data_IF_470176560867
#
_entry.id   IF_470176560867
#
_cell.length_a   1.000
_cell.length_b   1.000
_cell.length_c   1.000
_cell.angle_alpha   90.00
_cell.angle_beta   90.00
_cell.angle_gamma   90.00
#
_symmetry.space_group_name_H-M   'P 1'
#
loop_
_entity.id
_entity.type
_entity.pdbx_description
1 polymer ?
#
# COMPACT_ATOMS: atom_id res chain seq x y z
N UNK A 1 -2.06 -37.07 1.83
CA UNK A 1 -1.01 -36.76 0.90
C UNK A 1 -0.99 -34.94 0.66
N UNK A 2 -0.22 -34.69 1.35
CA UNK A 2 -0.17 -32.80 1.94
C UNK A 2 0.35 -31.87 0.51
N UNK A 3 -0.74 -31.32 0.51
CA UNK A 3 -0.18 -30.19 -0.16
C UNK A 3 0.69 -28.97 0.49
N UNK A 4 1.83 -29.00 -0.83
CA UNK A 4 3.05 -27.83 -0.02
C UNK A 4 2.29 -27.06 -0.48
N UNK A 5 1.96 -25.85 -0.10
CA UNK A 5 1.35 -24.76 -0.26
C UNK A 5 1.19 -23.88 -1.65
N UNK A 6 0.01 -23.31 -2.54
CA UNK A 6 0.04 -22.85 -3.29
C UNK A 6 1.10 -21.32 -3.53
N UNK A 7 1.79 -20.99 -2.06
CA UNK A 7 2.38 -19.99 -1.91
C UNK A 7 3.64 -19.81 -2.47
N UNK A 8 4.48 -20.95 -2.82
CA UNK A 8 5.51 -20.99 -3.31
C UNK A 8 5.72 -20.69 -4.63
N UNK A 9 4.62 -19.64 -5.36
CA UNK A 9 4.38 -19.17 -6.91
C UNK A 9 4.71 -17.73 -6.60
N UNK A 10 4.95 -16.96 -5.79
CA UNK A 10 4.97 -15.70 -5.45
C UNK A 10 6.24 -15.17 -5.50
N UNK A 11 6.37 -14.98 -7.04
CA UNK A 11 8.07 -14.02 -7.32
C UNK A 11 8.06 -12.77 -7.16
N UNK A 12 8.95 -12.02 -6.10
CA UNK A 12 9.20 -10.99 -5.39
C UNK A 12 9.90 -9.85 -6.59
N UNK A 13 10.58 -10.49 -7.63
CA UNK A 13 11.11 -9.92 -8.55
C UNK A 13 10.71 -9.59 -9.72
N UNK A 14 9.30 -10.24 -9.95
CA UNK A 14 8.33 -9.93 -10.87
C UNK A 14 8.35 -8.29 -11.06
N UNK A 15 8.23 -8.23 -12.30
CA UNK A 15 8.12 -7.07 -12.79
C UNK A 15 5.73 -6.56 -13.22
N UNK A 16 5.42 -6.37 -12.29
CA UNK A 16 4.32 -6.35 -12.76
C UNK A 16 3.67 -5.44 -13.32
N UNK A 17 4.42 -4.48 -14.54
CA UNK A 17 4.54 -3.76 -15.70
C UNK A 17 4.61 -4.68 -16.91
N UNK A 18 5.20 -5.90 -17.05
CA UNK A 18 5.70 -6.87 -17.85
C UNK A 18 4.41 -7.38 -18.46
N UNK A 19 3.30 -7.58 -17.52
CA UNK A 19 2.00 -8.31 -17.97
C UNK A 19 1.07 -7.24 -17.73
N UNK A 20 0.97 -6.02 -17.75
CA UNK A 20 0.17 -5.01 -17.69
C UNK A 20 0.31 -4.30 -19.56
N UNK A 21 -0.98 -4.34 -20.22
CA UNK A 21 -0.96 -3.98 -21.28
C UNK A 21 0.01 -2.22 -21.35
N UNK A 22 0.28 -2.38 -22.53
CA UNK A 22 0.99 -0.88 -23.24
C UNK A 22 -0.21 0.45 -22.21
N UNK A 23 0.91 1.25 -21.72
CA UNK A 23 -0.76 2.56 -20.79
C UNK A 23 -1.69 1.83 -20.53
N UNK A 24 -1.69 1.00 -19.83
CA UNK A 24 -2.53 0.16 -18.56
C UNK A 24 -1.95 0.08 -17.35
N UNK A 25 -3.10 0.01 -16.46
CA UNK A 25 -2.93 0.08 -15.11
C UNK A 25 -2.42 -1.05 -14.28
N UNK A 26 -1.51 -1.22 -13.54
CA UNK A 26 -1.12 -2.66 -12.95
C UNK A 26 -2.14 -3.45 -11.78
N UNK A 27 -2.35 -1.96 -11.20
CA UNK A 27 -3.50 -2.20 -10.25
C UNK A 27 -4.93 -2.84 -10.61
N UNK A 28 -5.28 -2.69 -12.04
CA UNK A 28 -6.61 -3.27 -12.84
C UNK A 28 -6.19 -4.46 -13.52
N UNK A 29 -5.04 -4.28 -14.22
CA UNK A 29 -5.25 -5.56 -15.55
C UNK A 29 -4.15 -5.89 -15.10
N UNK A 30 -3.33 -6.03 -14.09
CA UNK A 30 -1.87 -7.44 -14.09
C UNK A 30 -2.74 -8.30 -13.63
N UNK A 31 -2.77 -9.59 -14.17
CA UNK A 31 -3.07 -10.81 -13.62
C UNK A 31 -2.58 -11.37 -12.54
N UNK A 32 -1.08 -11.27 -12.37
CA UNK A 32 -0.40 -11.96 -12.11
C UNK A 32 -0.12 -10.97 -10.45
N UNK A 33 -0.47 -9.95 -10.36
CA UNK A 33 -0.36 -8.77 -9.26
C UNK A 33 -1.49 -9.07 -8.58
N UNK A 34 -2.68 -9.20 -9.44
CA UNK A 34 -3.85 -10.00 -8.82
C UNK A 34 -4.02 -11.37 -8.07
N UNK A 35 -3.44 -12.28 -8.84
CA UNK A 35 -3.05 -13.75 -7.67
C UNK A 35 -1.95 -13.39 -6.88
N UNK A 36 -0.93 -12.88 -6.52
CA UNK A 36 -0.08 -12.41 -6.00
C UNK A 36 -0.56 -11.81 -4.69
N UNK A 37 -1.55 -11.05 -4.73
CA UNK A 37 -2.59 -10.47 -3.64
C UNK A 37 -3.31 -11.87 -3.23
N UNK A 38 -3.92 -12.39 -3.97
CA UNK A 38 -4.71 -13.72 -3.26
C UNK A 38 -3.91 -14.73 -2.40
N UNK A 39 -2.79 -15.06 -3.27
CA UNK A 39 -2.20 -15.95 -2.40
C UNK A 39 -1.46 -14.87 -0.95
N UNK A 40 -0.91 -14.25 -1.12
CA UNK A 40 -0.32 -13.51 -0.01
C UNK A 40 -1.34 -13.17 1.06
N UNK A 41 -2.57 -12.46 0.83
CA UNK A 41 -3.43 -12.07 1.88
C UNK A 41 -4.26 -12.87 2.20
N UNK A 42 -4.76 -13.86 1.52
CA UNK A 42 -5.43 -15.51 2.07
C UNK A 42 -4.64 -16.09 2.92
N UNK A 43 -4.81 -15.35 4.43
CA UNK A 43 -3.66 -15.94 5.43
C UNK A 43 -4.54 -15.48 6.68
N UNK A 44 -4.58 -16.49 8.07
CA UNK A 44 -5.01 -15.87 8.93
C UNK A 44 -4.51 -14.82 9.49
N UNK A 45 -5.81 -13.85 10.06
CA UNK A 45 -5.96 -12.55 10.68
C UNK A 45 -5.29 -12.45 12.34
N UNK A 46 -5.38 -11.69 12.36
CA UNK A 46 -4.60 -11.59 13.98
C UNK A 46 -5.51 -12.17 15.31
N UNK A 47 -6.98 -12.18 15.17
CA UNK A 47 -7.60 -13.31 15.63
C UNK A 47 -7.93 -14.43 15.20
N UNK A 48 -6.99 -15.11 14.51
CA UNK A 48 -7.02 -16.16 13.67
C UNK A 48 -8.29 -16.60 13.14
N UNK A 49 -8.86 -15.94 12.25
CA UNK A 49 -10.00 -16.20 11.42
C UNK A 49 -9.19 -16.45 9.82
N UNK A 50 -9.62 -16.92 9.04
CA UNK A 50 -9.30 -16.90 7.86
C UNK A 50 -10.22 -15.88 6.85
N UNK A 51 -8.62 -14.56 6.47
CA UNK A 51 -9.31 -13.80 5.45
C UNK A 51 -8.76 -14.19 3.77
N UNK A 52 -9.92 -15.35 3.44
CA UNK A 52 -9.89 -16.05 2.18
C UNK A 52 -10.14 -14.95 0.83
N UNK A 53 -9.41 -14.94 0.20
CA UNK A 53 -9.89 -13.84 -1.40
C UNK A 53 -10.31 -14.63 -2.60
N UNK A 54 -11.90 -14.07 -2.52
CA UNK A 54 -11.98 -14.68 -4.17
C UNK A 54 -11.63 -13.63 -5.11
N UNK A 55 -10.98 -14.69 -6.47
CA UNK A 55 -10.90 -13.71 -7.45
C UNK A 55 -11.62 -13.84 -8.33
N UNK A 56 -12.78 -14.75 -8.69
CA UNK A 56 -13.65 -15.29 -9.47
C UNK A 56 -15.57 -14.59 -9.27
N UNK A 57 -15.48 -13.50 -7.83
CA UNK A 57 -16.47 -13.07 -7.83
C UNK A 57 -16.64 -11.77 -9.33
N UNK A 58 -17.45 -12.03 -9.89
CA UNK A 58 -17.57 -10.94 -11.05
C UNK A 58 -17.75 -9.57 -10.57
N UNK A 59 -16.76 -8.92 -11.47
CA UNK A 59 -16.98 -7.56 -11.14
C UNK A 59 -15.98 -7.02 -9.80
N UNK A 60 -15.29 -7.89 -9.24
CA UNK A 60 -14.58 -7.45 -8.43
C UNK A 60 -13.34 -7.55 -8.26
N UNK A 61 -11.94 -7.16 -8.05
CA UNK A 61 -10.86 -7.00 -7.92
C UNK A 61 -10.22 -8.08 -7.49
N UNK A 62 -10.48 -8.34 -6.28
CA UNK A 62 -10.89 -9.37 -4.84
C UNK A 62 -12.02 -8.82 -4.11
N UNK A 63 -12.83 -10.27 -3.55
CA UNK A 63 -13.62 -10.15 -3.01
C UNK A 63 -13.72 -11.35 -1.27
N UNK A 64 -13.77 -10.77 -0.11
CA UNK A 64 -13.66 -11.42 0.80
C UNK A 64 -15.30 -11.43 1.51
N UNK A 65 -15.83 -12.91 1.82
CA UNK A 65 -17.25 -12.98 2.48
C UNK A 65 -16.88 -13.83 3.64
N UNK A 66 -17.08 -13.45 4.40
CA UNK A 66 -17.54 -14.39 5.59
C UNK A 66 -18.44 -13.76 6.95
N UNK A 67 -18.10 -14.70 8.16
CA UNK A 67 -18.96 -14.04 9.53
C UNK A 67 -18.13 -12.79 9.97
N UNK A 68 -17.14 -12.13 9.34
CA UNK A 68 -15.74 -11.19 9.82
C UNK A 68 -16.89 -9.82 8.68
N UNK A 69 -17.81 -10.28 7.77
CA UNK A 69 -18.43 -9.26 6.85
C UNK A 69 -18.20 -9.77 5.45
N UNK A 70 -18.02 -8.38 4.82
CA UNK A 70 -18.02 -8.31 3.11
C UNK A 70 -17.19 -7.39 2.63
N UNK A 71 -16.19 -7.83 2.05
CA UNK A 71 -15.28 -6.28 1.55
C UNK A 71 -14.88 -6.75 -0.10
N UNK A 72 -15.20 -5.83 -0.87
CA UNK A 72 -15.17 -5.18 -1.86
C UNK A 72 -13.37 -4.91 -2.06
N UNK A 73 -12.29 -5.88 -2.14
CA UNK A 73 -10.93 -4.71 -2.56
C UNK A 73 -10.35 -4.48 -3.89
N UNK A 74 -9.88 -3.31 -3.51
CA UNK A 74 -8.68 -3.14 -4.91
C UNK A 74 -7.45 -2.91 -4.36
N UNK A 75 -6.73 -3.36 -5.24
CA UNK A 75 -5.08 -2.91 -5.01
C UNK A 75 -4.66 -1.60 -5.47
N UNK A 76 -3.69 -1.12 -5.01
CA UNK A 76 -3.24 0.53 -5.09
C UNK A 76 -1.66 0.01 -4.91
N UNK A 77 -0.73 0.82 -5.36
CA UNK A 77 0.58 1.46 -5.10
C UNK A 77 0.83 1.90 -3.93
N UNK A 78 1.79 1.49 -3.22
CA UNK A 78 2.27 2.29 -2.33
C UNK A 78 3.50 2.64 -1.95
N UNK A 79 3.94 3.22 -3.33
CA UNK A 79 4.77 3.88 -3.73
C UNK A 79 4.51 4.78 -4.93
N UNK A 80 5.30 5.86 -5.14
CA UNK A 80 5.17 6.74 -5.72
C UNK A 80 6.37 7.41 -6.15
N UNK A 81 6.95 7.08 -7.71
CA UNK A 81 8.40 7.94 -8.51
C UNK A 81 7.78 9.43 -8.48
N UNK A 82 6.13 10.22 -8.72
CA UNK A 82 6.41 11.45 -8.66
C UNK A 82 6.78 11.31 -10.52
N UNK A 83 6.99 10.56 -11.17
CA UNK A 83 6.27 10.66 -12.57
C UNK A 83 5.08 10.88 -13.11
N UNK A 84 5.21 11.44 -14.54
CA UNK A 84 3.95 11.92 -15.07
C UNK A 84 3.24 12.67 -14.40
N UNK A 85 1.78 12.40 -13.44
CA UNK A 85 0.66 12.99 -13.40
C UNK A 85 0.60 14.22 -11.94
N UNK A 86 2.71 13.92 -11.36
CA UNK A 86 2.66 15.20 -10.51
C UNK A 86 3.39 16.45 -10.86
N UNK A 87 4.04 15.87 -12.26
CA UNK A 87 4.64 16.96 -13.10
C UNK A 87 4.46 18.48 -12.65
N UNK A 88 2.89 18.73 -12.53
CA UNK A 88 2.10 20.34 -12.51
C UNK A 88 2.41 20.66 -10.93
N UNK A 89 2.95 19.72 -10.03
CA UNK A 89 2.59 20.00 -8.47
C UNK A 89 4.01 19.65 -7.70
N UNK A 90 5.20 18.90 -8.40
CA UNK A 90 6.64 18.93 -7.90
C UNK A 90 7.52 18.76 -8.61
N UNK A 91 7.22 19.49 -10.29
CA UNK A 91 7.99 19.73 -11.04
C UNK A 91 9.38 20.60 -11.58
N UNK A 92 9.31 21.41 -10.53
CA UNK A 92 9.99 22.59 -10.43
C UNK A 92 11.26 21.29 -9.67
N UNK A 93 11.09 20.87 -8.36
CA UNK A 93 12.11 20.28 -7.56
C UNK A 93 12.23 18.71 -8.44
N UNK A 94 11.82 18.03 -9.35
CA UNK A 94 11.55 16.53 -9.98
C UNK A 94 12.37 17.51 -11.38
N UNK A 95 12.41 18.55 -11.66
CA UNK A 95 13.50 18.91 -13.10
C UNK A 95 15.29 18.72 -13.03
N UNK A 96 15.08 19.06 -11.57
CA UNK A 96 16.79 18.77 -11.63
C UNK A 96 16.94 17.49 -10.26
N UNK A 97 16.31 16.82 -10.19
CA UNK A 97 16.31 15.34 -10.09
C UNK A 97 17.09 14.16 -11.06
N UNK A 98 18.30 13.65 -10.86
CA UNK A 98 18.58 12.66 -12.02
C UNK A 98 17.42 11.67 -12.59
N UNK A 99 17.23 11.60 -13.82
CA UNK A 99 16.13 10.36 -14.34
C UNK A 99 16.49 9.20 -13.72
N UNK A 100 17.60 8.46 -13.53
CA UNK A 100 18.33 7.47 -13.23
C UNK A 100 17.59 7.24 -12.09
N UNK A 101 17.41 7.94 -11.22
CA UNK A 101 16.68 7.86 -9.65
C UNK A 101 15.52 7.68 -9.62
N UNK A 102 14.39 8.67 -10.73
CA UNK A 102 13.59 8.46 -10.88
C UNK A 102 12.57 6.84 -11.24
N UNK A 103 13.79 6.48 -12.37
CA UNK A 103 13.54 5.36 -13.13
C UNK A 103 13.80 4.68 -12.20
N UNK A 104 14.99 3.84 -11.56
CA UNK A 104 15.10 3.07 -10.00
C UNK A 104 13.97 3.12 -9.19
N UNK A 105 13.35 4.02 -8.62
CA UNK A 105 12.26 4.35 -8.07
C UNK A 105 11.16 3.41 -8.17
N UNK A 106 10.53 4.41 -9.52
CA UNK A 106 9.79 3.47 -10.51
C UNK A 106 9.86 1.74 -10.70
N UNK A 107 11.13 1.47 -10.96
CA UNK A 107 11.28 -0.07 -11.43
C UNK A 107 10.95 -0.99 -10.10
N UNK A 108 11.48 -0.10 -8.87
CA UNK A 108 11.37 -1.19 -7.67
C UNK A 108 9.61 -0.73 -7.23
N UNK A 109 9.01 -0.01 -7.07
CA UNK A 109 7.79 0.75 -7.38
C UNK A 109 6.56 -0.66 -8.21
N UNK A 110 7.55 -1.87 -8.81
CA UNK A 110 6.89 -2.38 -10.13
C UNK A 110 6.78 -3.59 -9.28
N UNK A 111 7.29 -3.98 -8.50
CA UNK A 111 7.11 -5.64 -7.32
C UNK A 111 5.77 -5.44 -6.73
N UNK A 112 5.63 -6.54 -6.08
CA UNK A 112 4.20 -6.94 -5.06
C UNK A 112 4.75 -6.04 -3.72
N UNK A 113 5.85 -5.87 -3.03
CA UNK A 113 6.13 -5.32 -2.16
C UNK A 113 5.85 -3.95 -2.36
N UNK A 114 5.62 -3.35 -3.77
CA UNK A 114 5.13 -2.03 -3.59
C UNK A 114 3.45 -1.95 -3.65
N UNK A 115 2.88 -2.56 -3.54
CA UNK A 115 1.20 -2.59 -3.68
C UNK A 115 0.28 -3.29 -1.83
N UNK A 116 -0.51 -2.88 -2.00
CA UNK A 116 -1.13 -2.93 -0.96
C UNK A 116 -3.03 -3.37 -1.38
N UNK A 117 -4.04 -3.74 -0.73
CA UNK A 117 -5.50 -3.91 -0.56
C UNK A 117 -6.25 -3.32 0.12
N UNK A 118 -6.95 -2.47 -0.26
CA UNK A 118 -7.77 -1.69 0.43
C UNK A 118 -9.55 -1.62 0.35
N UNK A 119 -10.08 -1.41 0.88
CA UNK A 119 -11.74 -1.34 0.41
C UNK A 119 -12.25 -0.98 -0.83
N UNK A 120 -12.30 -1.53 -1.99
CA UNK A 120 -12.35 -0.25 -3.52
C UNK A 120 -13.76 0.08 -3.74
N UNK A 121 -15.07 -0.43 -3.25
CA UNK A 121 -16.36 0.39 -2.84
C UNK A 121 -16.54 1.38 -2.67
N UNK A 122 -16.57 2.36 -3.23
CA UNK A 122 -17.45 3.41 -2.65
C UNK A 122 -18.88 3.50 -1.77
N UNK A 123 -18.66 3.95 -1.10
CA UNK A 123 -19.32 4.25 0.62
C UNK A 123 -20.15 5.30 0.47
N UNK A 124 -21.66 5.36 0.33
CA UNK A 124 -22.05 6.34 0.27
C UNK A 124 -22.15 7.74 -0.73
N UNK A 125 -21.65 7.13 -1.66
CA UNK A 125 -21.01 8.10 -3.01
C UNK A 125 -19.92 8.82 -2.62
N UNK A 126 -18.68 8.21 -1.72
CA UNK A 126 -17.54 9.07 -0.92
C UNK A 126 -16.62 8.04 -1.47
N UNK A 127 -15.35 9.23 -1.85
CA UNK A 127 -14.44 8.26 -2.40
C UNK A 127 -13.59 7.13 -1.37
N UNK A 128 -12.60 6.19 -2.09
CA UNK A 128 -12.69 5.18 -1.28
C UNK A 128 -11.40 5.65 -0.84
N UNK A 129 -10.26 4.63 0.15
CA UNK A 129 -9.55 4.91 0.88
C UNK A 129 -8.53 5.24 -0.84
N UNK A 130 -7.85 4.79 -1.46
CA UNK A 130 -6.96 5.02 -2.63
C UNK A 130 -6.74 6.24 -3.02
N UNK A 131 -8.54 6.89 -3.20
CA UNK A 131 -8.69 8.16 -3.79
C UNK A 131 -8.36 9.63 -3.09
N UNK A 132 -9.09 8.92 -2.01
CA UNK A 132 -8.71 9.92 -0.91
C UNK A 132 -7.30 10.54 -1.01
N UNK A 133 -6.18 8.97 -0.43
CA UNK A 133 -4.92 9.22 -0.20
C UNK A 133 -3.93 10.04 -1.51
N UNK A 134 -4.53 10.12 -2.41
CA UNK A 134 -4.15 10.50 -3.87
C UNK A 134 -4.35 11.92 -3.99
N UNK A 135 -6.13 12.07 -4.19
CA UNK A 135 -6.36 13.40 -3.97
C UNK A 135 -6.65 14.51 -2.98
N UNK A 136 -5.89 14.17 -1.65
CA UNK A 136 -6.23 14.65 -0.39
C UNK A 136 -4.19 15.78 -0.38
N UNK A 137 -4.28 17.02 -0.52
CA UNK A 137 -3.12 17.93 -0.82
C UNK A 137 -2.38 17.69 0.69
N UNK A 138 -2.39 17.02 1.78
CA UNK A 138 -1.63 16.77 3.01
C UNK A 138 -1.02 15.32 2.98
N UNK A 139 -1.48 14.50 1.74
CA UNK A 139 -1.13 12.96 1.43
C UNK A 139 -0.22 12.95 0.73
N UNK A 140 -0.93 13.19 -0.53
CA UNK A 140 -0.06 13.58 -1.96
C UNK A 140 0.05 11.80 -2.45
N UNK A 141 0.01 10.24 -2.25
CA UNK A 141 0.17 9.17 -2.07
C UNK A 141 1.41 9.04 -1.38
N UNK A 142 1.61 10.18 -0.68
CA UNK A 142 2.55 9.44 0.69
C UNK A 142 2.32 8.34 1.21
N UNK A 143 2.71 7.14 1.43
CA UNK A 143 2.42 6.33 2.20
C UNK A 143 2.65 6.36 3.68
N UNK A 144 3.58 6.65 3.91
CA UNK A 144 3.88 6.62 5.38
C UNK A 144 2.87 7.92 5.79
N UNK A 145 2.67 8.91 5.03
CA UNK A 145 1.56 9.74 6.09
C UNK A 145 0.23 9.36 5.78
N UNK A 146 -0.20 7.92 4.86
CA UNK A 146 -1.63 7.69 4.99
C UNK A 146 -1.61 6.67 6.17
N UNK A 147 -0.23 5.83 6.43
CA UNK A 147 -0.29 5.21 7.65
C UNK A 147 -0.06 5.79 8.92
N UNK A 148 0.44 7.13 9.02
CA UNK A 148 0.01 7.70 10.41
C UNK A 148 -1.07 7.96 9.83
N UNK A 149 -1.96 8.74 9.36
CA UNK A 149 -3.48 8.54 9.15
C UNK A 149 -4.26 7.00 9.82
N UNK A 150 -3.85 6.05 9.47
CA UNK A 150 -4.00 4.70 9.90
C UNK A 150 -3.79 4.04 11.60
N UNK A 151 -2.58 4.78 11.65
CA UNK A 151 -2.19 4.83 12.77
C UNK A 151 -3.04 5.42 14.08
N UNK A 152 -3.47 6.84 13.85
CA UNK A 152 -4.31 8.08 14.39
C UNK A 152 -5.86 7.05 14.61
N UNK A 153 -6.08 6.83 12.82
CA UNK A 153 -7.22 6.08 13.48
C UNK A 153 -7.42 5.10 14.01
N UNK A 154 -6.98 4.08 14.33
CA UNK A 154 -6.40 3.13 15.57
C UNK A 154 -5.83 3.74 17.13
N UNK A 155 -5.82 4.84 17.28
CA UNK A 155 -6.13 5.48 18.40
C UNK A 155 -7.39 6.56 18.82
N UNK A 156 -8.07 6.75 17.89
CA UNK A 156 -9.23 7.70 17.79
C UNK A 156 -8.90 8.92 17.52
N UNK A 157 -7.87 9.55 16.82
CA UNK A 157 -7.24 10.50 17.12
C UNK A 157 -7.59 10.91 15.25
N UNK A 158 -7.58 12.31 15.55
CA UNK A 158 -7.86 12.70 14.27
C UNK A 158 -6.63 13.03 13.19
N UNK A 159 -6.97 12.66 11.70
CA UNK A 159 -6.29 13.34 10.99
C UNK A 159 -6.61 13.26 9.48
N UNK A 160 -6.03 13.63 7.94
CA UNK A 160 -6.86 14.24 7.18
C UNK A 160 -7.41 12.80 6.37
N UNK A 161 -7.37 12.00 6.82
CA UNK A 161 -7.98 10.80 6.34
C UNK A 161 -9.12 9.99 7.11
N UNK A 162 -9.32 10.72 8.54
CA UNK A 162 -9.78 10.65 10.19
C UNK A 162 -11.72 9.92 9.02
N UNK A 163 -12.19 10.90 8.70
CA UNK A 163 -13.80 10.64 8.00
C UNK A 163 -13.90 9.65 7.12
N UNK A 164 -12.48 9.09 5.90
CA UNK A 164 -12.57 8.81 5.20
C UNK A 164 -12.55 6.87 5.92
N UNK A 165 -11.36 7.05 6.87
CA UNK A 165 -11.07 5.32 7.33
C UNK A 165 -12.57 4.89 8.20
N UNK A 166 -13.20 5.57 9.10
CA UNK A 166 -13.95 5.68 9.80
C UNK A 166 -15.49 5.01 8.88
N UNK A 167 -15.47 5.27 7.80
CA UNK A 167 -16.10 5.02 6.83
C UNK A 167 -16.09 3.25 6.27
N UNK A 168 -14.53 2.63 6.20
CA UNK A 168 -14.55 1.66 6.28
C UNK A 168 -13.78 1.16 7.53
N UNK A 169 -14.50 1.35 9.01
CA UNK A 169 -13.84 0.97 10.35
C UNK A 169 -13.76 -1.03 10.62
N UNK A 170 -15.19 -1.61 9.45
CA UNK A 170 -15.34 -2.60 10.20
C UNK A 170 -13.67 -3.25 9.17
N UNK A 171 -13.29 -2.89 8.15
CA UNK A 171 -12.10 -3.63 7.07
C UNK A 171 -10.96 -3.56 8.57
N UNK A 172 -10.55 -2.34 9.21
CA UNK A 172 -9.48 -2.38 10.28
C UNK A 172 -9.68 -2.89 11.03
N UNK A 173 -10.97 -3.13 11.88
CA UNK A 173 -11.40 -4.23 12.93
C UNK A 173 -11.32 -5.75 13.07
N UNK A 174 -10.94 -5.54 11.44
CA UNK A 174 -10.40 -6.95 11.19
C UNK A 174 -8.63 -7.45 11.79
N UNK A 175 -7.96 -6.32 11.89
CA UNK A 175 -6.64 -6.29 12.64
C UNK A 175 -6.56 -6.04 13.83
N UNK A 176 -7.53 -5.55 14.72
CA UNK A 176 -7.67 -5.35 15.98
C UNK A 176 -7.06 -4.04 16.42
N UNK A 177 -5.49 -3.46 15.90
CA UNK A 177 -4.68 -2.98 16.59
C UNK A 177 -4.09 -2.00 15.25
N UNK A 178 -3.39 -1.16 15.33
CA UNK A 178 -2.22 -0.53 14.30
C UNK A 178 -1.26 -1.53 14.29
N UNK A 179 -0.76 -2.34 15.27
CA UNK A 179 0.30 -3.51 14.97
C UNK A 179 0.08 -4.82 14.40
N UNK A 180 -1.44 -4.78 14.44
CA UNK A 180 -2.11 -6.18 13.95
C UNK A 180 -2.01 -5.69 12.36
N UNK A 181 -2.35 -4.49 12.04
CA UNK A 181 -2.53 -4.03 11.02
C UNK A 181 -1.06 -4.30 10.12
N UNK A 182 -0.14 -3.97 10.54
CA UNK A 182 1.20 -3.48 10.20
C UNK A 182 1.57 -4.93 9.81
N UNK A 183 1.37 -5.70 10.75
CA UNK A 183 2.84 -7.05 10.58
C UNK A 183 1.71 -7.89 10.02
N UNK A 184 0.00 -7.51 9.31
CA UNK A 184 -0.37 -8.51 8.52
C UNK A 184 -0.30 -8.24 7.11
N UNK A 185 0.19 -6.90 6.93
CA UNK A 185 0.24 -6.08 5.16
C UNK A 185 1.95 -6.17 5.54
N UNK A 186 2.79 -6.59 5.99
CA UNK A 186 3.87 -6.47 6.34
C UNK A 186 5.23 -4.79 6.16
N UNK A 187 3.97 -4.35 6.97
CA UNK A 187 4.57 -3.07 6.84
C UNK A 187 5.84 -2.14 8.20
N UNK A 188 6.20 -3.34 8.54
CA UNK A 188 7.20 -3.29 9.56
C UNK A 188 8.37 -2.40 9.45
N UNK A 189 8.99 -2.19 8.18
CA UNK A 189 9.79 -0.99 7.72
C UNK A 189 9.23 0.01 7.76
N UNK A 190 7.87 0.00 8.30
CA UNK A 190 7.76 1.95 8.24
C UNK A 190 7.46 2.22 9.58
N UNK A 191 7.26 1.30 10.61
CA UNK A 191 6.88 1.57 12.11
C UNK A 191 8.09 1.39 12.86
N UNK A 192 8.14 2.07 13.98
CA UNK A 192 8.90 1.74 15.01
C UNK A 192 8.43 -0.09 15.62
N UNK A 193 9.59 -0.27 16.10
CA UNK A 193 9.62 -2.00 16.84
C UNK A 193 8.49 -2.57 17.88
N UNK A 194 7.93 -1.35 18.63
CA UNK A 194 6.90 -1.36 18.99
C UNK A 194 5.34 -1.04 18.33
N UNK A 195 5.17 -0.83 17.28
CA UNK A 195 4.40 -0.33 16.36
C UNK A 195 3.71 0.91 16.87
N UNK A 196 4.13 1.58 17.63
CA UNK A 196 3.62 2.46 18.55
C UNK A 196 3.59 4.16 17.34
N UNK A 197 4.65 4.29 16.70
CA UNK A 197 4.97 5.46 15.51
C UNK A 197 5.42 5.04 14.12
N UNK A 198 4.89 5.72 12.98
CA UNK A 198 5.23 5.80 12.10
C UNK A 198 6.79 6.21 12.10
N UNK A 199 7.49 5.14 10.95
CA UNK A 199 9.14 5.97 10.67
C UNK A 199 8.66 6.85 8.94
N UNK A 200 8.73 7.80 8.98
CA UNK A 200 8.39 8.44 7.85
C UNK A 200 9.36 8.45 6.88
N UNK A 201 9.19 8.71 5.69
CA UNK A 201 10.49 9.10 4.86
C UNK A 201 11.09 10.57 4.69
N UNK A 202 10.47 11.20 5.15
CA UNK A 202 10.22 12.99 5.31
C UNK A 202 9.59 13.46 7.02
N UNK A 203 10.44 14.45 7.47
CA UNK A 203 9.26 14.77 8.84
C UNK A 203 8.15 14.81 8.69
N UNK A 204 7.27 14.72 9.75
CA UNK A 204 5.53 14.70 9.51
C UNK A 204 5.48 15.45 10.84
N UNK A 205 5.33 16.52 10.57
CA UNK A 205 4.63 18.31 11.14
C UNK A 205 2.87 18.01 11.24
N UNK A 206 2.62 16.92 11.70
CA UNK A 206 0.90 16.83 11.94
C UNK A 206 0.73 17.77 10.40
N UNK A 207 0.56 17.39 9.41
CA UNK A 207 0.40 17.35 7.87
C UNK A 207 0.30 18.48 7.13
N UNK A 208 1.16 19.01 8.63
CA UNK A 208 0.98 21.34 8.29
C UNK A 208 1.78 21.38 6.96
N UNK A 209 2.70 20.65 6.85
CA UNK A 209 3.81 20.86 5.69
C UNK A 209 4.00 20.32 4.34
N UNK A 210 4.19 20.72 3.45
CA UNK A 210 4.08 19.71 1.83
C UNK A 210 4.60 18.63 2.22
N UNK A 211 3.17 17.75 1.38
CA UNK A 211 3.34 15.62 1.53
C UNK A 211 4.13 15.65 0.30
N UNK A 212 4.76 16.54 -0.35
CA UNK A 212 5.78 16.31 -1.47
C UNK A 212 6.92 16.71 -1.15
N UNK A 213 8.27 16.23 -1.62
CA UNK A 213 9.36 16.71 -1.32
C UNK A 213 9.36 18.49 -2.02
N UNK A 214 10.29 19.60 -1.54
CA UNK A 214 10.57 20.64 -1.53
C UNK A 214 11.71 20.83 -2.18
N UNK A 215 12.23 19.97 -2.15
CA UNK A 215 13.64 20.41 -2.99
C UNK A 215 14.51 18.52 -3.50
N UNK A 216 15.61 18.37 -4.26
CA UNK A 216 16.23 17.85 -4.83
C UNK A 216 16.61 17.10 -3.46
N UNK A 217 17.30 17.19 -2.48
CA UNK A 217 17.71 16.63 -1.88
C UNK A 217 16.26 15.97 -0.38
N UNK A 218 15.32 16.97 -0.41
CA UNK A 218 14.11 15.83 0.13
C UNK A 218 13.68 14.81 -0.66
N UNK A 219 13.58 15.08 -2.40
CA UNK A 219 12.99 13.60 -3.17
C UNK A 219 14.29 12.62 -2.59
N UNK A 220 15.69 13.17 -2.76
CA UNK A 220 16.74 11.57 -2.67
C UNK A 220 16.56 10.95 -1.51
N UNK A 221 16.09 11.52 -0.37
CA UNK A 221 15.72 11.26 0.94
C UNK A 221 14.47 9.94 0.85
N UNK A 222 13.43 11.06 0.44
CA UNK A 222 11.98 10.09 0.07
C UNK A 222 12.21 8.63 -0.55
N UNK A 223 13.23 9.18 -1.96
CA UNK A 223 13.80 8.04 -2.49
C UNK A 223 14.56 6.80 -2.36
N UNK A 224 15.37 7.32 -1.20
CA UNK A 224 16.26 6.21 -0.51
C UNK A 224 15.11 5.67 0.46
N UNK A 225 14.24 6.07 1.21
CA UNK A 225 13.07 5.20 2.19
C UNK A 225 12.08 4.55 1.00
N UNK A 226 12.11 4.80 0.24
CA UNK A 226 11.13 4.10 -0.80
C UNK A 226 11.64 2.84 -1.47
N UNK A 227 12.99 3.00 -1.64
CA UNK A 227 13.42 1.80 -2.46
C UNK A 227 13.95 0.70 -1.17
N UNK A 228 14.22 1.35 0.25
CA UNK A 228 14.56 0.26 1.54
C UNK A 228 13.55 -0.46 1.94
N UNK A 229 12.12 0.28 2.21
CA UNK A 229 11.22 -0.25 2.68
C UNK A 229 10.62 -1.16 1.24
N UNK A 230 10.74 -0.63 0.28
CA UNK A 230 9.92 -2.31 -1.18
C UNK A 230 11.28 -3.24 -0.66
N UNK A 231 12.07 -2.95 -0.84
CA UNK A 231 13.43 -3.90 -0.72
C UNK A 231 13.29 -5.22 0.24
N UNK A 232 13.02 -4.32 1.70
CA UNK A 232 12.80 -5.03 2.97
C UNK A 232 11.53 -5.80 3.43
N UNK A 233 10.14 -5.05 2.78
CA UNK A 233 8.74 -5.62 2.56
C UNK A 233 8.80 -7.21 1.36
N UNK A 234 9.56 -6.67 0.39
CA UNK A 234 9.52 -7.96 -0.40
C UNK A 234 10.67 -9.20 -0.26
N UNK A 235 11.36 -8.94 1.01
CA UNK A 235 12.22 -9.77 1.63
C UNK A 235 11.43 -10.35 2.68
N UNK A 236 10.33 -9.89 3.49
CA UNK A 236 9.81 -10.44 4.84
C UNK A 236 8.53 -11.24 4.34
N UNK A 237 8.48 -10.51 2.42
CA UNK A 237 7.27 -12.06 1.65
C UNK A 237 8.37 -12.88 1.75
N UNK A 238 9.05 -12.86 1.19
CA UNK A 238 10.42 -14.04 0.91
C UNK A 238 9.77 -15.33 2.31
N UNK A 239 10.12 -14.48 3.67
CA UNK A 239 10.33 -14.93 4.63
C UNK A 239 9.02 -15.41 4.90
N UNK A 240 8.39 -14.85 4.76
CA UNK A 240 6.92 -15.60 5.14
C UNK A 240 6.14 -16.86 4.13
N UNK A 241 6.78 -16.95 2.76
CA UNK A 241 6.71 -17.53 1.83
C UNK A 241 7.10 -19.03 2.37
N UNK A 242 8.16 -18.93 2.91
CA UNK A 242 9.30 -20.10 3.60
C UNK A 242 9.00 -20.57 4.74
N UNK A 243 8.04 -20.42 5.90
CA UNK A 243 7.87 -20.60 7.12
C UNK A 243 6.19 -21.52 6.56
#
# INVERSE_FOLDING_TARGET
MGDAPELNRVDVAFDVMSDTRAGGDPDRDSATLRRYHQLLWSRPLPSGARFDLDATTRGAYLHHRSELGEFWLASDAITHSYRSSYTRRIGDVMRDVPSQLVDDVFARGCTIGAYILFPGAAQAGQPTINQARGQHPSICDRFDLTLECIRRHYAGEDSPLAGCLSRFGGFFELFGSFAGYVRFWLLDDLADETCSAVRPYLPIEDFGRSALPTSVAEYETYAAGVRAFVTARNQRIVDLLGE
#
